data_IF_742102987053
#
_entry.id   IF_742102987053
#
_cell.length_a   1.000
_cell.length_b   1.000
_cell.length_c   1.000
_cell.angle_alpha   90.00
_cell.angle_beta   90.00
_cell.angle_gamma   90.00
#
_symmetry.space_group_name_H-M   'P 1'
#
loop_
_entity.id
_entity.type
_entity.pdbx_description
1 polymer ?
#
# COMPACT_ATOMS: atom_id res chain seq x y z
N UNK A 1 1.06 -2.99 -5.81
CA UNK A 1 0.94 -2.20 -5.23
C UNK A 1 1.90 -3.16 -3.30
N UNK A 2 2.61 -1.98 -3.02
CA UNK A 2 3.26 -2.45 -1.85
C UNK A 2 2.48 -1.66 -0.41
N UNK A 3 2.47 -2.33 0.99
CA UNK A 3 1.93 -2.05 2.38
C UNK A 3 2.66 -2.61 3.20
N UNK A 4 2.67 -1.89 4.39
CA UNK A 4 3.11 -2.74 5.59
C UNK A 4 2.37 -3.96 6.04
N UNK A 5 3.46 -5.17 6.10
CA UNK A 5 3.11 -6.50 6.21
C UNK A 5 1.17 -6.35 7.19
N UNK A 6 1.46 -5.75 7.89
CA UNK A 6 0.35 -5.59 9.39
C UNK A 6 -1.22 -5.36 8.06
N UNK A 7 -0.74 -4.94 7.08
CA UNK A 7 -2.03 -4.29 6.71
C UNK A 7 -2.66 -5.56 5.54
N UNK A 8 -2.00 -6.32 5.09
CA UNK A 8 -1.99 -8.02 4.01
C UNK A 8 -3.45 -8.78 4.69
N UNK A 9 -3.45 -8.75 6.10
CA UNK A 9 -4.71 -9.56 6.37
C UNK A 9 -5.96 -8.77 6.14
N UNK A 10 -5.77 -7.64 5.96
CA UNK A 10 -7.49 -6.93 5.52
C UNK A 10 -7.50 -6.59 4.46
N UNK A 11 -6.32 -6.38 3.55
CA UNK A 11 -6.24 -6.36 1.66
C UNK A 11 -6.84 -7.81 1.53
N UNK A 12 -6.30 -8.88 1.97
CA UNK A 12 -6.91 -10.24 1.11
C UNK A 12 -8.37 -10.31 1.77
N UNK A 13 -8.85 -9.67 2.72
CA UNK A 13 -10.22 -10.18 3.29
C UNK A 13 -11.08 -8.95 2.98
N UNK A 14 -10.68 -7.88 2.57
CA UNK A 14 -11.68 -6.75 2.04
C UNK A 14 -11.37 -6.04 1.10
N UNK A 15 -10.60 -6.55 0.52
CA UNK A 15 -9.68 -5.66 -0.98
C UNK A 15 -8.76 -4.53 -0.65
N UNK A 16 -8.30 -4.01 -1.62
CA UNK A 16 -8.06 -2.54 -1.41
C UNK A 16 -9.15 -1.34 -1.21
N UNK A 17 -8.92 -0.40 -0.20
CA UNK A 17 -9.78 0.65 0.33
C UNK A 17 -9.93 1.76 -0.04
N UNK A 18 -10.35 2.96 0.01
CA UNK A 18 -9.95 4.12 -0.73
C UNK A 18 -10.30 4.52 0.55
N UNK A 19 -9.28 5.57 1.12
CA UNK A 19 -9.35 6.49 2.55
C UNK A 19 -11.00 7.22 2.68
N UNK A 20 -11.78 6.88 3.46
CA UNK A 20 -12.59 7.51 4.03
C UNK A 20 -12.92 9.49 3.40
N UNK A 21 -14.34 9.58 3.50
CA UNK A 21 -14.25 11.31 3.17
C UNK A 21 -13.48 12.25 4.12
N UNK A 22 -13.70 12.03 5.28
CA UNK A 22 -13.31 12.60 6.61
C UNK A 22 -11.80 12.80 6.57
N UNK A 23 -10.92 12.13 6.23
CA UNK A 23 -9.63 11.90 6.30
C UNK A 23 -9.03 12.91 5.66
N UNK A 24 -8.11 13.51 6.26
CA UNK A 24 -7.16 14.60 5.34
C UNK A 24 -6.43 14.32 4.24
N UNK A 25 -6.46 15.25 3.15
CA UNK A 25 -6.22 15.04 1.53
C UNK A 25 -4.87 14.96 1.64
N UNK A 26 -4.42 15.76 2.82
CA UNK A 26 -2.40 15.86 3.30
C UNK A 26 -2.14 14.76 2.85
N UNK A 27 -1.31 14.16 2.49
CA UNK A 27 -0.24 12.73 1.95
C UNK A 27 -0.61 12.21 1.17
N UNK A 28 -1.82 12.54 -0.16
CA UNK A 28 -2.11 11.80 -1.11
C UNK A 28 -1.95 12.25 -2.18
N UNK A 29 -0.88 11.96 -3.33
CA UNK A 29 -0.70 12.98 -4.27
C UNK A 29 -1.62 13.07 -5.35
N UNK A 30 -2.15 12.76 -5.46
CA UNK A 30 -3.54 13.12 -6.51
C UNK A 30 -4.90 12.39 -5.78
N UNK A 31 -5.50 12.84 -5.15
CA UNK A 31 -6.33 12.67 -4.25
C UNK A 31 -6.78 11.26 -3.21
N UNK A 32 -8.01 11.01 -3.01
CA UNK A 32 -7.84 9.90 -2.03
C UNK A 32 -8.55 8.77 -3.47
N UNK A 33 -7.59 7.45 -3.20
CA UNK A 33 -7.63 6.17 -4.67
C UNK A 33 -7.03 5.21 -3.77
N UNK A 34 -6.84 4.55 -4.77
CA UNK A 34 -5.68 3.06 -4.51
C UNK A 34 -4.86 3.35 -5.71
N UNK A 35 -3.34 3.32 -4.93
CA UNK A 35 -2.33 3.34 -6.25
C UNK A 35 -1.25 2.26 -6.15
N UNK A 36 -1.28 2.36 -7.80
CA UNK A 36 0.11 1.16 -8.39
C UNK A 36 0.89 1.73 -9.15
N UNK A 37 2.00 1.25 -9.13
CA UNK A 37 3.31 1.05 -10.15
C UNK A 37 3.34 -0.02 -10.75
N UNK A 38 3.54 0.44 -11.85
CA UNK A 38 4.39 -0.25 -13.08
C UNK A 38 6.46 -0.62 -12.98
N UNK A 39 6.60 -0.13 -11.81
CA UNK A 39 8.02 -0.49 -11.66
C UNK A 39 7.98 -1.17 -10.05
N UNK A 40 8.65 -2.23 -9.87
CA UNK A 40 8.57 -3.44 -8.18
C UNK A 40 9.13 -2.21 -7.46
N UNK A 41 10.28 -1.92 -7.63
CA UNK A 41 10.85 -0.86 -6.76
C UNK A 41 9.96 0.35 -5.65
N UNK A 42 9.53 1.04 -6.56
CA UNK A 42 8.31 2.17 -6.22
C UNK A 42 7.65 1.63 -5.62
N UNK A 43 6.91 0.28 -5.78
CA UNK A 43 5.98 -0.10 -4.63
C UNK A 43 6.60 -1.08 -3.06
N UNK A 44 7.50 -1.20 -3.71
CA UNK A 44 8.87 -1.94 -2.62
C UNK A 44 9.06 -0.73 -1.22
N UNK A 45 8.63 0.07 -1.68
CA UNK A 45 9.22 1.42 -0.73
C UNK A 45 7.96 1.64 0.51
N UNK A 46 6.97 0.96 -0.07
CA UNK A 46 5.53 1.46 0.75
C UNK A 46 5.63 -0.15 1.67
N UNK A 47 6.37 -0.65 1.70
CA UNK A 47 6.40 -2.20 2.21
C UNK A 47 6.85 -1.99 3.61
N UNK A 48 7.93 -0.63 3.63
CA UNK A 48 8.84 -0.11 5.24
C UNK A 48 9.25 -1.03 5.61
N UNK A 49 10.62 -1.84 4.84
CA UNK A 49 11.08 -2.86 5.08
C UNK A 49 12.28 -2.43 5.98
N UNK A 50 12.93 -2.93 7.01
CA UNK A 50 14.61 -2.57 7.64
C UNK A 50 15.47 -4.07 8.09
N UNK A 51 16.34 -3.68 8.30
CA UNK A 51 17.36 -4.94 8.58
C UNK A 51 16.56 -5.98 9.41
N UNK A 52 16.19 -5.39 10.11
CA UNK A 52 15.80 -6.10 11.51
C UNK A 52 13.89 -7.01 11.30
N UNK A 53 13.28 -6.35 9.73
CA UNK A 53 12.06 -6.89 9.26
C UNK A 53 12.39 -7.00 8.09
N UNK A 54 12.94 -7.91 6.85
CA UNK A 54 12.99 -7.96 5.85
C UNK A 54 12.51 -8.71 5.33
N UNK A 55 11.17 -8.99 5.90
CA UNK A 55 10.01 -9.83 4.64
C UNK A 55 9.07 -9.01 4.32
N UNK A 56 8.74 -8.64 3.35
CA UNK A 56 7.82 -7.93 2.81
C UNK A 56 7.11 -9.00 1.74
N UNK A 57 6.01 -7.90 1.01
CA UNK A 57 4.72 -8.46 0.61
C UNK A 57 4.11 -7.93 -0.49
N UNK A 58 4.42 -7.97 -1.57
CA UNK A 58 4.64 -7.15 -3.15
C UNK A 58 2.86 -7.76 -3.65
N UNK A 59 1.47 -6.88 -3.91
CA UNK A 59 0.48 -7.19 -4.67
C UNK A 59 0.54 -6.58 -5.89
N UNK A 60 0.28 -7.88 -6.69
CA UNK A 60 0.22 -7.76 -8.50
C UNK A 60 -1.86 -7.80 -8.34
N UNK A 61 -1.96 -6.47 -9.10
CA UNK A 61 -3.70 -6.51 -9.84
C UNK A 61 -3.86 -6.29 -11.35
N UNK A 62 -4.63 -6.41 -11.86
CA UNK A 62 -5.47 -6.26 -13.16
C UNK A 62 -5.95 -4.87 -12.92
#
# INVERSE_FOLDING_TARGET
HGSPLTNFAGIISQGLRIAPPEAPVTGYMFGKGVYFADMSSKSANYCHPSRSKDTGLLLLSE
#
